data_IF_568411296245
#
_entry.id   IF_568411296245
#
_cell.length_a   1.000
_cell.length_b   1.000
_cell.length_c   1.000
_cell.angle_alpha   90.00
_cell.angle_beta   90.00
_cell.angle_gamma   90.00
#
_symmetry.space_group_name_H-M   'P 1'
#
loop_
_entity.id
_entity.type
_entity.pdbx_description
1 polymer ?
#
# COMPACT_ATOMS: atom_id res chain seq x y z
N UNK A 1 5.83 -20.59 -1.66
CA UNK A 1 7.29 -18.83 -1.86
C UNK A 1 6.59 -17.80 -0.56
N UNK A 2 5.35 -17.62 -0.01
CA UNK A 2 5.85 -16.42 1.17
C UNK A 2 6.86 -16.81 1.60
N UNK A 3 6.99 -18.35 2.75
CA UNK A 3 8.16 -18.21 3.84
C UNK A 3 9.01 -18.24 3.38
N UNK A 4 9.73 -19.02 2.17
CA UNK A 4 11.10 -18.79 2.21
C UNK A 4 11.44 -17.19 1.51
N UNK A 5 10.31 -16.36 1.03
CA UNK A 5 10.78 -14.89 1.14
C UNK A 5 10.82 -14.75 2.76
N UNK A 6 10.03 -14.78 3.00
CA UNK A 6 10.18 -14.55 4.77
C UNK A 6 11.65 -14.77 4.91
N UNK A 7 12.06 -16.18 5.07
CA UNK A 7 13.19 -16.69 5.44
C UNK A 7 14.52 -15.93 4.84
N UNK A 8 14.43 -15.57 3.86
CA UNK A 8 15.52 -14.61 3.26
C UNK A 8 15.60 -13.27 3.97
N UNK A 9 14.02 -12.51 3.75
CA UNK A 9 13.92 -11.22 4.93
C UNK A 9 14.77 -11.61 6.31
N UNK A 10 14.09 -13.01 6.98
CA UNK A 10 14.50 -13.05 8.20
C UNK A 10 16.56 -13.03 8.33
N UNK A 11 17.19 -13.28 7.25
CA UNK A 11 18.41 -13.93 7.52
C UNK A 11 19.39 -12.40 7.39
N UNK A 12 19.69 -12.15 8.67
CA UNK A 12 20.73 -10.82 8.70
C UNK A 12 21.83 -10.72 7.70
N UNK A 13 22.29 -12.18 7.36
CA UNK A 13 23.42 -12.29 6.92
C UNK A 13 23.28 -11.74 5.45
N UNK A 14 21.78 -11.84 5.02
CA UNK A 14 21.44 -12.22 3.28
C UNK A 14 21.55 -10.41 3.16
N UNK A 15 22.36 -9.50 2.28
CA UNK A 15 22.30 -7.98 1.55
C UNK A 15 20.89 -7.84 1.61
N UNK A 16 19.87 -6.65 1.04
CA UNK A 16 18.87 -6.09 0.17
C UNK A 16 18.98 -6.65 -1.15
N UNK A 17 20.33 -6.49 -1.95
CA UNK A 17 20.83 -6.88 -3.00
C UNK A 17 20.39 -8.43 -3.49
N UNK A 18 21.22 -9.21 -2.26
CA UNK A 18 21.14 -10.70 -2.98
C UNK A 18 19.61 -11.07 -2.50
N UNK A 19 19.07 -10.61 -1.10
CA UNK A 19 17.49 -10.84 -1.24
C UNK A 19 16.68 -10.52 -2.75
N UNK A 20 16.72 -9.33 -2.96
CA UNK A 20 16.32 -9.23 -4.17
C UNK A 20 16.33 -10.33 -5.57
N UNK A 21 17.72 -10.17 -5.63
CA UNK A 21 17.91 -11.05 -6.88
C UNK A 21 17.41 -12.55 -6.75
N UNK A 22 17.73 -13.14 -5.34
CA UNK A 22 17.10 -14.18 -4.53
C UNK A 22 15.67 -14.76 -5.13
N UNK A 23 14.95 -13.67 -4.70
CA UNK A 23 13.42 -13.60 -5.12
C UNK A 23 12.94 -13.83 -6.37
N UNK A 24 13.36 -12.66 -6.81
CA UNK A 24 13.28 -12.34 -8.46
C UNK A 24 14.18 -13.50 -9.43
N UNK A 25 14.60 -14.37 -9.40
CA UNK A 25 15.79 -15.25 -10.21
C UNK A 25 14.85 -15.67 -11.16
N UNK A 26 13.26 -16.52 -11.00
CA UNK A 26 12.68 -17.22 -11.28
C UNK A 26 12.33 -16.55 -12.63
N UNK A 27 11.67 -14.92 -12.13
CA UNK A 27 10.83 -14.07 -13.18
C UNK A 27 11.83 -13.72 -14.11
N UNK A 28 13.15 -13.17 -13.84
CA UNK A 28 14.15 -12.91 -14.24
C UNK A 28 14.85 -13.85 -15.27
N UNK A 29 14.87 -15.08 -14.81
CA UNK A 29 15.40 -16.09 -15.84
C UNK A 29 14.07 -16.64 -16.98
N UNK A 30 12.55 -16.63 -16.73
CA UNK A 30 11.86 -16.83 -17.70
C UNK A 30 11.92 -15.54 -18.60
N UNK A 31 11.85 -14.15 -18.09
CA UNK A 31 12.24 -13.34 -19.41
C UNK A 31 13.50 -12.99 -19.88
N UNK A 32 14.60 -13.38 -19.31
CA UNK A 32 15.55 -13.06 -19.67
C UNK A 32 15.69 -14.73 -21.09
N UNK A 33 14.90 -15.74 -20.72
CA UNK A 33 14.94 -16.43 -22.39
C UNK A 33 13.71 -16.72 -23.03
N UNK A 34 12.91 -15.52 -22.96
CA UNK A 34 11.69 -15.10 -24.33
C UNK A 34 10.95 -16.31 -23.81
N UNK A 35 10.37 -17.12 -22.57
CA UNK A 35 9.27 -17.81 -22.30
C UNK A 35 8.15 -17.53 -22.50
N UNK A 36 7.65 -18.13 -22.52
CA UNK A 36 5.80 -17.93 -23.44
C UNK A 36 5.20 -16.51 -22.18
N UNK A 37 4.36 -15.80 -22.75
CA UNK A 37 3.76 -14.80 -21.94
C UNK A 37 2.69 -15.63 -20.74
N UNK A 38 2.39 -16.25 -20.86
CA UNK A 38 1.55 -17.18 -19.89
C UNK A 38 2.41 -17.57 -18.98
N UNK A 39 3.57 -18.38 -19.08
CA UNK A 39 4.75 -18.44 -17.99
C UNK A 39 5.21 -17.25 -17.36
N UNK A 40 5.73 -16.10 -18.16
CA UNK A 40 5.87 -14.93 -17.72
C UNK A 40 4.93 -14.55 -16.72
N UNK A 41 3.88 -14.61 -16.78
CA UNK A 41 2.62 -14.18 -16.24
C UNK A 41 2.63 -14.65 -14.55
N UNK A 42 2.38 -16.19 -15.10
CA UNK A 42 2.69 -16.91 -13.68
C UNK A 42 3.67 -17.31 -12.60
N UNK A 43 5.10 -16.88 -13.33
CA UNK A 43 6.08 -16.34 -12.62
C UNK A 43 5.56 -14.61 -11.51
N UNK A 44 5.12 -14.10 -12.61
CA UNK A 44 5.03 -12.56 -11.78
C UNK A 44 4.05 -12.46 -10.63
N UNK A 45 3.20 -13.15 -11.31
CA UNK A 45 1.91 -13.38 -10.32
C UNK A 45 2.18 -14.29 -8.87
N UNK A 46 3.46 -15.38 -8.96
CA UNK A 46 3.48 -15.63 -8.03
C UNK A 46 4.77 -15.13 -7.28
N UNK A 47 5.37 -14.49 -7.86
CA UNK A 47 6.19 -12.94 -7.00
C UNK A 47 5.57 -11.97 -6.50
N UNK A 48 4.68 -11.55 -7.01
CA UNK A 48 3.98 -10.98 -6.32
C UNK A 48 3.21 -10.93 -5.19
N UNK A 49 2.04 -12.59 -5.25
CA UNK A 49 1.60 -12.85 -3.87
C UNK A 49 2.52 -13.76 -2.86
N UNK A 50 3.88 -13.91 -3.42
CA UNK A 50 4.52 -14.44 -2.27
C UNK A 50 5.28 -13.15 -1.39
N UNK A 51 5.29 -11.89 -1.94
CA UNK A 51 5.53 -10.45 -1.37
C UNK A 51 4.84 -10.10 -0.61
N UNK A 52 3.39 -9.91 -0.91
CA UNK A 52 1.85 -9.67 -0.60
C UNK A 52 2.10 -10.58 0.96
N UNK A 53 1.47 -11.46 0.80
CA UNK A 53 1.57 -12.61 1.90
C UNK A 53 2.51 -12.84 2.94
N UNK A 54 3.91 -12.04 2.41
CA UNK A 54 4.97 -11.79 3.35
C UNK A 54 4.59 -10.18 4.14
N UNK A 55 4.02 -9.58 3.15
CA UNK A 55 4.28 -8.42 3.53
C UNK A 55 2.85 -8.11 5.08
N UNK A 56 1.85 -8.96 4.75
CA UNK A 56 0.66 -8.95 5.72
C UNK A 56 0.68 -9.60 6.76
N UNK A 57 1.93 -10.95 6.43
CA UNK A 57 2.11 -11.79 7.86
C UNK A 57 3.27 -10.93 8.53
N UNK A 58 4.36 -9.78 8.39
CA UNK A 58 4.78 -8.98 8.84
C UNK A 58 4.35 -8.05 9.68
N UNK A 59 4.44 -7.37 10.93
CA UNK A 59 4.22 -6.23 11.87
C UNK A 59 4.56 -5.44 11.27
N UNK A 60 3.39 -4.36 11.07
CA UNK A 60 3.53 -2.98 10.30
C UNK A 60 4.77 -1.94 10.54
N UNK A 61 5.66 -2.17 12.26
CA UNK A 61 6.42 -1.50 12.09
C UNK A 61 7.87 -2.29 11.93
N UNK A 62 8.01 -3.50 11.58
CA UNK A 62 9.19 -4.23 10.98
C UNK A 62 9.06 -4.52 9.38
N UNK A 63 8.26 -3.71 8.36
CA UNK A 63 8.58 -4.38 7.23
C UNK A 63 9.54 -3.46 6.37
N UNK A 64 10.69 -2.56 7.08
CA UNK A 64 11.66 -1.72 6.49
C UNK A 64 12.30 -2.46 5.66
N UNK A 65 12.85 -4.03 6.02
CA UNK A 65 13.58 -4.86 5.27
C UNK A 65 12.82 -5.06 4.06
N UNK A 66 11.72 -5.41 4.04
CA UNK A 66 10.85 -6.06 3.02
C UNK A 66 10.90 -4.65 2.01
N UNK A 67 10.68 -3.50 2.26
CA UNK A 67 10.36 -2.12 1.46
C UNK A 67 11.91 -1.61 0.70
N UNK A 68 12.77 -1.92 1.13
CA UNK A 68 14.28 -2.14 0.81
C UNK A 68 14.26 -2.98 -0.52
N UNK A 69 13.87 -4.04 -0.21
CA UNK A 69 14.20 -5.37 -0.96
C UNK A 69 13.11 -4.63 -2.10
N UNK A 70 11.85 -4.28 -2.07
CA UNK A 70 10.79 -3.65 -3.16
C UNK A 70 11.57 -2.83 -3.77
N UNK A 71 12.26 -1.61 -3.56
CA UNK A 71 13.35 -0.69 -3.96
C UNK A 71 14.45 -1.34 -5.18
N UNK A 72 15.00 -2.17 -4.30
CA UNK A 72 15.80 -3.05 -5.40
C UNK A 72 15.48 -4.06 -6.22
N UNK A 73 14.40 -4.54 -6.12
CA UNK A 73 13.55 -5.51 -7.00
C UNK A 73 13.51 -4.54 -8.07
N UNK A 74 13.07 -3.11 -8.09
CA UNK A 74 12.63 -2.27 -8.87
C UNK A 74 13.77 -1.53 -9.98
N UNK A 75 14.88 -1.67 -9.43
CA UNK A 75 16.27 -1.19 -9.96
C UNK A 75 17.07 -2.55 -10.22
N UNK A 76 16.41 -3.76 -10.29
CA UNK A 76 17.50 -5.26 -10.87
C UNK A 76 17.54 -4.94 -12.30
N UNK A 77 16.85 -4.17 -13.52
CA UNK A 77 17.07 -4.09 -14.66
C UNK A 77 17.35 -3.00 -15.60
N UNK A 78 18.17 -3.10 -16.16
CA UNK A 78 18.22 -1.42 -16.80
C UNK A 78 17.13 -0.88 -17.16
N UNK A 79 16.84 0.18 -16.49
CA UNK A 79 15.82 1.65 -16.48
C UNK A 79 15.88 2.31 -17.79
N UNK A 80 14.89 2.34 -19.12
CA UNK A 80 15.05 3.28 -19.60
C UNK A 80 15.08 2.86 -21.28
N UNK A 81 15.68 3.00 -22.03
CA UNK A 81 15.36 2.41 -23.75
C UNK A 81 15.87 1.28 -23.65
N UNK A 82 17.00 0.65 -22.62
CA UNK A 82 17.94 -0.28 -23.00
C UNK A 82 17.25 -1.57 -21.87
N UNK A 83 15.98 -1.28 -21.58
CA UNK A 83 15.15 -2.37 -20.79
C UNK A 83 14.89 -3.54 -21.80
N UNK A 84 15.17 -5.12 -21.49
CA UNK A 84 14.48 -5.88 -22.58
C UNK A 84 12.81 -5.51 -21.91
N UNK A 85 12.31 -5.95 -23.11
CA UNK A 85 10.56 -5.56 -23.11
C UNK A 85 10.19 -7.16 -23.49
N UNK A 86 9.11 -6.88 -22.76
CA UNK A 86 8.37 -8.45 -22.77
C UNK A 86 6.74 -8.45 -22.30
N UNK A 87 6.13 -9.54 -22.56
CA UNK A 87 4.53 -9.17 -22.97
C UNK A 87 4.01 -10.04 -21.86
N UNK A 88 2.80 -8.93 -21.14
CA UNK A 88 1.83 -9.55 -20.53
C UNK A 88 0.75 -9.18 -20.85
N UNK A 89 -0.39 -10.12 -20.96
CA UNK A 89 -1.78 -9.64 -20.73
C UNK A 89 -2.00 -9.08 -22.45
N UNK A 90 -0.98 -9.07 -23.54
CA UNK A 90 -0.93 -8.65 -24.72
C UNK A 90 -0.28 -7.54 -25.03
N UNK A 91 -0.13 -6.73 -23.72
CA UNK A 91 0.64 -5.11 -23.60
C UNK A 91 2.11 -5.54 -24.03
N UNK A 92 3.11 -4.97 -24.02
CA UNK A 92 4.41 -4.58 -24.39
C UNK A 92 4.62 -3.71 -22.75
N UNK A 93 5.62 -4.47 -21.82
CA UNK A 93 5.76 -3.59 -20.94
C UNK A 93 7.30 -4.10 -20.32
N UNK A 94 8.09 -3.66 -19.47
CA UNK A 94 9.55 -3.87 -18.86
C UNK A 94 9.50 -4.11 -17.25
N UNK A 95 10.35 -4.43 -16.63
CA UNK A 95 10.63 -4.87 -15.99
C UNK A 95 10.54 -3.88 -14.16
N UNK A 96 11.06 -2.60 -14.86
CA UNK A 96 11.09 -1.62 -13.76
C UNK A 96 9.64 -0.77 -13.35
N UNK A 97 8.27 -1.18 -14.61
CA UNK A 97 7.13 -0.89 -14.66
C UNK A 97 6.20 -2.16 -13.37
N UNK A 98 6.91 -2.86 -12.99
CA UNK A 98 7.15 -3.76 -12.14
C UNK A 98 5.29 -4.47 -12.22
N UNK A 99 4.79 -4.91 -13.74
CA UNK A 99 3.90 -5.59 -14.29
C UNK A 99 3.46 -6.39 -13.82
N UNK A 100 1.89 -6.50 -13.46
CA UNK A 100 1.19 -7.35 -12.25
C UNK A 100 0.77 -6.66 -10.94
N UNK A 101 1.80 -6.26 -10.32
CA UNK A 101 2.43 -6.11 -9.29
C UNK A 101 1.06 -4.87 -8.66
N UNK A 102 0.36 -4.04 -9.33
CA UNK A 102 -0.76 -3.53 -8.88
C UNK A 102 -1.70 -4.48 -9.20
N UNK A 103 -2.40 -4.97 -9.81
CA UNK A 103 -3.52 -5.96 -9.67
C UNK A 103 -3.35 -6.86 -8.46
N UNK A 104 -2.23 -7.24 -8.32
CA UNK A 104 -1.82 -8.37 -7.53
C UNK A 104 -2.48 -7.85 -5.77
N UNK A 105 -1.66 -6.20 -6.00
CA UNK A 105 -1.78 -5.55 -5.06
C UNK A 105 -3.45 -4.87 -4.44
N UNK A 106 -4.05 -5.30 -5.75
CA UNK A 106 -5.39 -4.76 -5.63
C UNK A 106 -6.16 -5.82 -4.91
N UNK A 107 -6.10 -6.68 -5.20
CA UNK A 107 -6.57 -7.79 -4.81
C UNK A 107 -6.36 -8.30 -3.62
N UNK A 108 -4.99 -8.60 -3.39
CA UNK A 108 -4.47 -8.85 -1.58
C UNK A 108 -5.30 -7.36 -0.72
N UNK A 109 -5.17 -6.19 -1.21
CA UNK A 109 -6.10 -5.51 -0.51
C UNK A 109 -7.41 -5.53 -0.08
N UNK A 110 -8.65 -6.11 -1.36
CA UNK A 110 -9.55 -6.85 -0.57
C UNK A 110 -9.47 -8.11 0.13
N UNK A 111 -8.61 -9.06 0.04
CA UNK A 111 -8.21 -10.27 1.11
C UNK A 111 -8.56 -9.42 2.29
N UNK A 112 -7.42 -8.69 2.17
CA UNK A 112 -7.12 -8.58 3.98
C UNK A 112 -7.78 -8.05 4.40
N UNK A 113 -8.77 -7.27 3.92
CA UNK A 113 -9.83 -6.58 4.66
C UNK A 113 -10.79 -7.24 5.26
N UNK A 114 -10.90 -8.36 5.10
CA UNK A 114 -11.85 -9.32 5.03
C UNK A 114 -11.66 -10.51 5.90
N UNK A 115 -10.14 -10.60 6.43
CA UNK A 115 -9.00 -11.31 7.23
C UNK A 115 -9.11 -10.91 8.47
N UNK A 116 -7.98 -11.11 9.06
CA UNK A 116 -7.58 -10.84 10.30
C UNK A 116 -7.27 -9.15 10.85
N UNK A 117 -7.73 -8.66 11.84
CA UNK A 117 -6.87 -7.11 12.12
C UNK A 117 -5.56 -7.26 11.69
N UNK A 118 -4.38 -7.87 12.23
CA UNK A 118 -3.22 -7.75 11.62
C UNK A 118 -2.92 -7.75 10.19
N UNK A 119 -3.93 -8.48 9.38
CA UNK A 119 -3.15 -8.63 7.68
C UNK A 119 -3.43 -7.53 7.46
N UNK A 120 -4.97 -7.10 7.52
CA UNK A 120 -5.79 -5.83 7.26
C UNK A 120 -4.25 -4.29 7.43
N UNK A 121 -4.04 -4.75 8.84
CA UNK A 121 -3.06 -3.45 9.25
C UNK A 121 -1.89 -3.02 8.59
N UNK A 122 -1.29 -4.57 8.68
CA UNK A 122 -0.28 -5.09 7.81
C UNK A 122 0.28 -4.77 6.32
N UNK A 123 -0.93 -5.12 5.70
CA UNK A 123 -0.88 -4.62 4.76
C UNK A 123 -0.80 -2.86 3.88
N UNK A 124 -1.78 -2.65 4.76
CA UNK A 124 -2.00 -0.83 4.47
C UNK A 124 -0.57 -0.51 4.78
N UNK A 125 0.17 -0.52 5.86
CA UNK A 125 1.60 -0.03 6.37
C UNK A 125 2.04 -0.50 5.39
N UNK A 126 1.97 -1.46 4.50
CA UNK A 126 2.90 -1.86 3.94
C UNK A 126 2.74 -0.95 2.28
N UNK A 127 1.70 -0.43 2.16
CA UNK A 127 1.46 0.10 0.76
C UNK A 127 1.52 1.50 1.03
N UNK A 128 1.52 1.80 2.25
CA UNK A 128 1.95 3.32 3.13
C UNK A 128 3.43 3.36 2.39
N UNK A 129 4.51 2.56 3.11
CA UNK A 129 5.81 1.96 3.05
C UNK A 129 6.07 2.35 1.41
N UNK A 130 5.92 1.25 0.43
CA UNK A 130 5.86 0.96 -0.82
C UNK A 130 5.86 2.33 -1.04
N UNK A 131 4.61 3.47 -1.48
CA UNK A 131 4.36 4.60 -1.43
C UNK A 131 5.29 5.83 -1.71
N UNK A 132 5.89 6.09 -0.20
CA UNK A 132 6.48 6.79 0.32
C UNK A 132 8.12 6.50 -0.45
N UNK A 133 8.38 5.29 -0.42
CA UNK A 133 9.66 4.86 -1.09
C UNK A 133 9.84 5.12 -2.53
N UNK A 134 8.48 4.88 -3.32
CA UNK A 134 8.58 5.82 -4.54
C UNK A 134 8.66 4.93 -5.49
N UNK A 135 8.57 3.36 -5.08
CA UNK A 135 8.29 1.89 -5.78
C UNK A 135 6.83 1.76 -6.47
N UNK A 136 5.94 2.04 -5.79
CA UNK A 136 4.41 2.02 -6.53
C UNK A 136 3.71 3.12 -5.87
N UNK A 137 2.95 4.00 -6.92
CA UNK A 137 1.62 4.62 -6.16
C UNK A 137 0.60 4.01 -5.65
N UNK A 138 0.49 4.14 -4.43
CA UNK A 138 -0.70 3.46 -3.66
C UNK A 138 -1.53 4.59 -3.15
N UNK A 139 -1.44 5.76 -2.95
CA UNK A 139 -1.98 6.43 -2.64
C UNK A 139 -3.89 6.73 -2.84
N UNK A 140 -4.30 5.92 -4.03
CA UNK A 140 -5.33 5.82 -4.14
C UNK A 140 -6.26 4.71 -3.09
N UNK A 141 -5.37 3.87 -2.33
CA UNK A 141 -5.84 2.63 -1.71
C UNK A 141 -5.75 3.91 -0.30
N UNK A 142 -5.04 4.46 0.38
CA UNK A 142 -5.29 5.50 1.02
C UNK A 142 -6.61 5.98 0.91
N UNK A 143 -6.95 6.75 0.09
CA UNK A 143 -8.21 7.14 -0.16
C UNK A 143 -9.49 6.69 0.08
N UNK A 144 -9.29 5.18 -0.43
CA UNK A 144 -10.81 4.40 -0.10
C UNK A 144 -10.37 4.00 1.29
N UNK A 145 -9.26 3.24 2.40
CA UNK A 145 -9.24 3.19 3.55
C UNK A 145 -9.73 4.24 4.32
N UNK A 146 -9.22 5.28 4.23
CA UNK A 146 -9.97 6.67 4.93
C UNK A 146 -11.42 7.24 4.41
N UNK A 147 -11.39 6.52 3.51
CA UNK A 147 -12.93 6.95 3.28
C UNK A 147 -13.46 6.26 4.34
N UNK A 148 -13.57 4.81 4.05
CA UNK A 148 -14.58 4.13 4.95
C UNK A 148 -14.24 4.26 6.17
N UNK A 149 -12.63 4.53 6.87
CA UNK A 149 -12.78 4.17 7.99
C UNK A 149 -13.02 5.58 8.52
N UNK A 150 -13.14 6.82 8.32
CA UNK A 150 -13.53 8.30 9.03
C UNK A 150 -14.12 8.94 7.98
N UNK A 151 -14.37 8.72 6.35
CA UNK A 151 -15.22 10.17 6.22
C UNK A 151 -17.35 9.20 5.89
N UNK A 152 -17.03 7.87 5.15
CA UNK A 152 -18.10 7.57 5.00
C UNK A 152 -19.15 7.52 6.83
N UNK A 153 -18.60 7.40 7.73
CA UNK A 153 -19.69 7.45 9.04
C UNK A 153 -19.78 9.04 9.58
N UNK A 154 -20.60 9.38 10.30
CA UNK A 154 -21.14 10.81 10.63
C UNK A 154 -19.58 11.13 11.94
N UNK A 155 -19.31 11.85 11.96
CA UNK A 155 -18.06 12.75 12.37
C UNK A 155 -17.96 12.25 14.37
N UNK A 156 -19.42 12.48 14.69
CA UNK A 156 -19.70 11.34 16.38
C UNK A 156 -20.27 10.30 16.08
N UNK A 157 -20.05 9.41 14.79
CA UNK A 157 -20.57 8.47 15.13
C UNK A 157 -19.18 7.10 14.43
N UNK A 158 -17.87 7.46 14.27
CA UNK A 158 -16.79 7.00 13.98
C UNK A 158 -16.34 5.96 14.73
N UNK A 159 -15.98 6.10 16.19
CA UNK A 159 -15.75 5.92 17.38
C UNK A 159 -16.52 4.50 17.49
N UNK A 160 -17.72 4.62 17.23
CA UNK A 160 -18.95 3.69 17.78
C UNK A 160 -19.22 2.83 16.60
N UNK A 161 -18.82 3.24 15.21
CA UNK A 161 -19.56 2.97 13.85
C UNK A 161 -18.10 2.15 12.85
N UNK A 162 -17.11 2.38 13.18
CA UNK A 162 -15.76 1.92 12.48
C UNK A 162 -15.11 1.16 13.45
N UNK A 163 -15.01 -0.23 12.75
CA UNK A 163 -13.79 -1.15 13.58
C UNK A 163 -12.94 -0.48 14.09
N UNK A 164 -12.29 -0.89 15.07
CA UNK A 164 -10.39 -0.92 14.95
C UNK A 164 -9.55 -1.31 14.86
N UNK A 165 -9.81 -2.35 13.94
CA UNK A 165 -9.17 -3.05 12.70
C UNK A 165 -9.35 -1.56 11.71
N UNK A 166 -10.32 -1.22 11.27
CA UNK A 166 -9.75 -0.06 10.07
C UNK A 166 -9.72 1.18 10.49
N UNK A 167 -9.60 1.80 11.98
CA UNK A 167 -9.10 2.87 12.13
C UNK A 167 -7.77 2.76 12.55
N UNK A 168 -6.89 1.37 12.58
CA UNK A 168 -5.21 1.14 12.59
C UNK A 168 -5.29 1.07 11.40
N UNK A 169 -5.88 0.95 10.04
CA UNK A 169 -5.38 0.48 8.84
C UNK A 169 -5.09 1.87 8.57
N UNK A 170 -6.81 3.02 8.55
CA UNK A 170 -6.32 4.39 8.77
C UNK A 170 -4.96 4.83 8.70
N UNK A 171 -4.91 4.72 9.95
CA UNK A 171 -3.86 4.97 11.00
C UNK A 171 -2.73 4.82 10.93
N UNK A 172 -2.06 3.84 10.12
CA UNK A 172 -1.10 3.48 9.28
C UNK A 172 -0.73 4.03 8.12
N UNK A 173 -1.56 4.38 7.20
CA UNK A 173 -1.17 5.63 6.60
C UNK A 173 -0.86 7.03 6.47
N UNK A 174 -1.20 7.28 7.89
CA UNK A 174 -0.74 8.68 8.19
C UNK A 174 0.45 8.46 8.66
N UNK A 175 0.77 7.34 9.56
CA UNK A 175 2.25 7.28 10.40
C UNK A 175 2.93 6.82 8.74
N UNK A 176 2.66 6.49 7.86
CA UNK A 176 3.93 5.59 6.93
C UNK A 176 3.94 6.25 5.79
N UNK A 177 2.70 7.30 5.41
CA UNK A 177 2.62 7.91 3.91
C UNK A 177 2.27 9.60 4.27
N UNK A 178 2.23 9.92 5.70
CA UNK A 178 2.06 11.46 6.33
C UNK A 178 1.98 12.30 5.09
N UNK A 179 3.46 12.75 4.99
CA UNK A 179 4.33 13.22 3.90
C UNK A 179 4.11 13.06 2.45
N UNK A 180 3.40 11.79 2.06
CA UNK A 180 3.88 11.66 0.83
C UNK A 180 1.64 11.89 0.23
N UNK A 181 1.08 11.54 1.23
CA UNK A 181 -0.67 12.25 1.25
C UNK A 181 -0.51 13.95 1.30
N UNK A 182 0.51 14.78 2.65
CA UNK A 182 0.38 16.45 2.25
C UNK A 182 0.83 16.57 1.05
N UNK A 183 2.01 16.10 0.37
CA UNK A 183 2.02 16.11 -0.92
C UNK A 183 1.24 15.52 -2.00
N UNK A 184 0.71 14.98 -2.25
CA UNK A 184 -0.24 14.82 -2.86
C UNK A 184 -2.11 15.82 -3.11
N UNK A 185 -2.10 16.08 -1.73
CA UNK A 185 -2.98 17.30 -1.28
C UNK A 185 -2.70 18.53 -1.54
N UNK A 186 -1.49 18.89 -1.51
CA UNK A 186 -0.39 20.44 -2.04
C UNK A 186 -0.79 20.06 -3.43
N UNK A 187 -0.95 19.36 -4.34
CA UNK A 187 -0.65 19.02 -5.94
C UNK A 187 -1.96 18.57 -6.15
N UNK A 188 -3.21 18.55 -5.44
CA UNK A 188 -4.20 18.66 -5.54
C UNK A 188 -4.43 17.05 -6.63
N UNK A 189 -3.81 16.65 -6.57
CA UNK A 189 -3.64 15.53 -7.08
C UNK A 189 -5.05 14.15 -7.07
N UNK A 190 -5.59 14.47 -8.49
CA UNK A 190 -7.05 14.03 -8.82
C UNK A 190 -6.94 12.33 -9.35
N UNK A 191 -8.14 11.84 -9.59
CA UNK A 191 -8.09 10.67 -10.16
C UNK A 191 -9.32 10.10 -11.07
N UNK A 192 -9.32 9.85 -11.90
CA UNK A 192 -10.83 9.25 -13.02
C UNK A 192 -11.97 9.08 -12.34
N UNK A 193 -12.89 9.48 -13.16
CA UNK A 193 -14.09 8.98 -12.57
C UNK A 193 -14.28 9.67 -11.33
N UNK A 194 -15.24 8.51 -10.73
CA UNK A 194 -15.34 8.31 -9.22
C UNK A 194 -15.29 7.52 -8.15
N UNK A 195 -13.77 6.92 -8.67
CA UNK A 195 -12.65 6.26 -7.27
C UNK A 195 -12.61 7.02 -6.30
N UNK A 196 -11.92 8.25 -6.54
CA UNK A 196 -12.22 9.09 -5.28
C UNK A 196 -12.83 9.92 -4.24
N UNK A 197 -14.17 9.58 -4.87
CA UNK A 197 -15.33 10.69 -4.52
C UNK A 197 -15.21 10.62 -2.93
N UNK A 198 -15.71 11.38 -2.16
CA UNK A 198 -15.99 11.12 -1.01
C UNK A 198 -16.97 10.59 -0.62
N UNK A 199 -16.67 10.01 0.90
CA UNK A 199 -17.46 9.41 1.91
C UNK A 199 -18.90 10.03 1.85
N UNK A 200 -19.76 8.93 2.70
CA UNK A 200 -21.44 9.54 2.57
C UNK A 200 -21.60 10.88 3.54
N UNK A 201 -20.75 10.99 4.19
CA UNK A 201 -21.23 12.30 5.35
C UNK A 201 -20.27 13.12 5.19
N UNK A 202 -19.67 13.02 3.84
CA UNK A 202 -18.74 14.40 3.65
C UNK A 202 -19.38 14.57 2.17
N UNK A 203 -20.10 14.16 1.44
CA UNK A 203 -20.95 13.79 -0.27
C UNK A 203 -21.18 15.34 -0.42
N UNK A 204 -22.37 15.82 0.61
CA UNK A 204 -22.93 17.40 0.92
C UNK A 204 -22.25 18.57 0.60
N UNK A 205 -21.99 19.43 -1.07
CA UNK A 205 -21.32 20.14 -1.07
C UNK A 205 -20.04 19.44 -2.08
N UNK A 206 -19.51 18.43 -1.41
CA UNK A 206 -18.41 18.00 -1.83
C UNK A 206 -17.89 17.37 -3.25
N UNK A 207 -17.32 17.95 -4.45
CA UNK A 207 -17.10 17.48 -5.47
C UNK A 207 -15.78 16.91 -5.68
N UNK A 208 -14.86 16.11 -4.27
CA UNK A 208 -13.68 15.42 -4.32
C UNK A 208 -14.07 14.29 -5.74
N UNK A 209 -12.45 14.88 -6.14
CA UNK A 209 -11.67 13.82 -6.94
C UNK A 209 -10.67 13.06 -6.73
N UNK A 210 -10.30 13.47 -5.47
CA UNK A 210 -8.89 12.95 -4.97
C UNK A 210 -8.29 13.80 -3.81
N UNK A 211 -7.09 14.27 -3.25
CA UNK A 211 -6.88 14.80 -2.56
C UNK A 211 -6.55 16.66 -2.79
N UNK A 212 -7.08 17.27 -1.74
CA UNK A 212 -7.23 18.26 -1.66
C UNK A 212 -7.52 19.32 -0.25
N UNK A 213 -7.22 20.39 0.21
CA UNK A 213 -6.99 21.10 1.46
C UNK A 213 -8.53 20.44 2.34
N UNK A 214 -9.65 20.79 1.59
CA UNK A 214 -10.59 20.93 2.59
C UNK A 214 -10.84 19.25 3.00
N UNK A 215 -10.60 17.85 2.46
CA UNK A 215 -10.39 16.70 2.43
C UNK A 215 -9.39 16.17 3.34
N UNK A 216 -8.01 16.96 3.47
CA UNK A 216 -7.16 16.76 4.45
C UNK A 216 -7.98 17.27 6.07
N UNK A 217 -8.20 18.88 5.49
CA UNK A 217 -8.30 19.01 6.96
C UNK A 217 -9.78 18.41 7.47
N UNK A 218 -10.62 17.61 6.65
CA UNK A 218 -11.60 16.64 7.27
C UNK A 218 -10.64 15.64 7.60
N UNK A 219 -10.05 14.75 7.13
CA UNK A 219 -9.25 14.14 7.77
C UNK A 219 -8.38 14.34 9.33
N UNK A 220 -7.62 15.46 9.17
CA UNK A 220 -6.71 15.97 10.15
C UNK A 220 -7.91 16.33 11.68
N UNK A 221 -9.17 17.06 11.61
CA UNK A 221 -10.14 17.35 12.38
C UNK A 221 -10.89 15.60 12.77
N UNK A 222 -11.21 15.14 12.11
CA UNK A 222 -11.85 13.62 12.52
C UNK A 222 -10.89 12.80 12.57
N UNK A 223 -9.42 12.26 13.04
CA UNK A 223 -8.47 11.77 13.58
C UNK A 223 -8.20 12.22 15.00
N UNK A 224 -7.82 13.74 14.83
CA UNK A 224 -7.94 14.10 16.24
C UNK A 224 -8.90 13.83 17.32
N UNK A 225 -10.14 14.08 16.61
CA UNK A 225 -11.71 13.72 17.63
C UNK A 225 -11.61 12.30 18.64
N UNK A 226 -10.90 11.44 17.33
CA UNK A 226 -10.93 9.81 18.08
C UNK A 226 -9.60 9.76 18.85
N UNK A 227 -8.80 11.00 19.68
CA UNK A 227 -7.84 10.53 20.31
C UNK A 227 -8.42 10.18 21.73
N UNK A 228 -9.41 11.02 22.15
CA UNK A 228 -10.71 11.72 23.51
C UNK A 228 -11.59 10.62 23.47
N UNK A 229 -11.47 9.41 22.15
CA UNK A 229 -12.60 9.10 22.33
C UNK A 229 -12.66 7.35 23.03
N UNK A 230 -13.46 6.61 23.63
CA UNK A 230 -13.45 5.60 24.35
C UNK A 230 -13.67 4.07 22.95
N UNK A 231 -12.50 3.89 22.56
CA UNK A 231 -11.45 2.73 21.72
C UNK A 231 -10.49 2.29 22.78
N UNK A 232 -10.14 0.91 22.08
CA UNK A 232 -9.10 -0.15 23.04
C UNK A 232 -8.08 0.99 23.06
N UNK A 233 -6.80 0.40 23.80
CA UNK A 233 -5.71 1.55 24.25
C UNK A 233 -4.53 1.37 23.39
N UNK A 234 -4.37 0.26 22.29
CA UNK A 234 -3.58 -0.03 21.27
C UNK A 234 -4.04 0.79 20.02
N UNK A 235 -5.37 0.57 19.83
CA UNK A 235 -5.90 1.46 18.10
C UNK A 235 -5.61 3.13 18.58
N UNK A 236 -6.34 3.43 20.14
CA UNK A 236 -5.84 4.53 20.22
C UNK A 236 -4.21 5.24 20.19
N UNK A 237 -3.20 4.52 20.88
CA UNK A 237 -1.74 4.62 20.54
C UNK A 237 -1.39 5.05 19.00
N UNK A 238 -2.02 4.19 18.00
CA UNK A 238 -2.01 4.13 16.95
C UNK A 238 -2.59 5.90 15.91
N UNK A 239 -3.58 5.99 16.48
CA UNK A 239 -4.07 7.07 16.08
C UNK A 239 -3.71 8.75 16.73
N UNK A 240 -2.92 8.51 18.23
CA UNK A 240 -2.04 9.84 18.14
C UNK A 240 -0.74 9.51 17.66
N UNK A 241 -0.21 8.29 17.19
CA UNK A 241 0.55 8.26 16.40
C UNK A 241 0.22 8.89 14.42
N UNK A 242 -0.50 8.64 14.45
CA UNK A 242 -1.07 9.26 12.91
C UNK A 242 -1.44 10.53 13.20
N UNK A 243 -1.59 10.93 14.02
CA UNK A 243 -1.90 12.28 14.66
C UNK A 243 -0.94 13.42 14.39
N UNK A 244 0.72 12.34 14.97
CA UNK A 244 1.85 13.17 14.64
C UNK A 244 2.39 14.01 13.06
N UNK A 245 1.82 12.81 12.31
CA UNK A 245 2.00 12.72 10.99
C UNK A 245 0.67 13.48 10.24
N UNK A 246 0.36 13.89 10.49
CA UNK A 246 -0.97 14.90 10.28
C UNK A 246 -0.40 16.58 10.25
N UNK A 247 0.19 16.52 11.01
CA UNK A 247 0.53 18.36 11.13
C UNK A 247 1.58 18.77 10.59
#
# INVERSE_FOLDING_TARGET
MADNIKDILADDSVTVQDAAKKITSSCITSIEKNEDASKIEDELHALWSGILTAAEQTPHDRQDKLVQVMQAIKELAPSGDKAKKFVVWGEETRWDALPLFGSTARDELDRAQEDSEDACVNINAFFARVTTAGVDDFTLYAIWTLREAIEDPAADDIAQKTSPKLLKAASAWFIYAGDSLAKATKEGKQFDGKMAKPGASLRDGAEWRGFCDDRWKAWQQRMSALKDADLPEDTKTLIEKACQGLN
#
